data_IF_853662400906
#
_entry.id   IF_853662400906
#
_cell.length_a   1.000
_cell.length_b   1.000
_cell.length_c   1.000
_cell.angle_alpha   90.00
_cell.angle_beta   90.00
_cell.angle_gamma   90.00
#
_symmetry.space_group_name_H-M   'P 1'
#
loop_
_entity.id
_entity.type
_entity.pdbx_description
1 polymer ?
#
# COMPACT_ATOMS: atom_id res chain seq x y z
N UNK A 1 35.58 18.75 4.75
CA UNK A 1 34.44 19.62 3.75
C UNK A 1 33.04 19.92 5.03
N UNK A 2 32.87 20.98 4.68
CA UNK A 2 31.36 21.37 5.59
C UNK A 2 29.96 20.71 4.83
N UNK A 3 29.34 19.90 5.31
CA UNK A 3 28.07 18.64 5.11
C UNK A 3 27.35 19.71 4.01
N UNK A 4 27.12 20.90 4.49
CA UNK A 4 26.70 22.25 3.95
C UNK A 4 26.74 22.56 2.37
N UNK A 5 28.15 22.03 2.20
CA UNK A 5 28.57 22.42 0.37
C UNK A 5 28.43 21.13 -0.34
N UNK A 6 28.17 20.20 -0.30
CA UNK A 6 27.37 19.60 -1.01
C UNK A 6 25.69 19.62 -1.50
N UNK A 7 25.24 20.18 -1.03
CA UNK A 7 24.12 20.73 -0.76
C UNK A 7 23.24 21.44 -1.86
N UNK A 8 22.99 20.68 -3.42
CA UNK A 8 22.56 21.58 -4.42
C UNK A 8 22.36 20.85 -5.62
N UNK A 9 23.43 19.95 -6.06
CA UNK A 9 24.13 19.22 -7.45
C UNK A 9 23.19 18.28 -8.21
N UNK A 10 22.37 17.40 -7.41
CA UNK A 10 21.80 16.47 -7.95
C UNK A 10 19.94 16.58 -7.98
N UNK A 11 19.72 16.10 -9.10
CA UNK A 11 18.43 16.36 -9.58
C UNK A 11 17.24 16.02 -8.15
N UNK A 12 17.49 15.25 -7.24
CA UNK A 12 16.73 14.85 -6.14
C UNK A 12 16.63 16.10 -5.77
N UNK A 13 17.76 16.78 -5.41
CA UNK A 13 17.58 18.01 -3.61
C UNK A 13 17.04 19.34 -5.06
N UNK A 14 16.79 19.27 -6.15
CA UNK A 14 16.53 20.21 -6.72
C UNK A 14 14.77 20.30 -6.53
N UNK A 15 14.31 18.66 -6.06
CA UNK A 15 12.87 18.69 -5.95
C UNK A 15 12.91 18.62 -4.73
N UNK A 16 13.79 18.67 -3.80
CA UNK A 16 13.56 18.80 -2.28
C UNK A 16 13.31 20.62 -2.11
N UNK A 17 14.69 21.04 -2.96
CA UNK A 17 13.90 22.72 -3.39
C UNK A 17 12.64 23.16 -3.70
N UNK A 18 12.03 22.63 -4.56
CA UNK A 18 10.76 22.76 -5.30
C UNK A 18 9.61 22.67 -4.22
N UNK A 19 9.54 21.35 -3.28
CA UNK A 19 9.04 21.30 -2.39
C UNK A 19 8.46 22.29 -1.25
N UNK A 20 9.78 22.24 -0.59
CA UNK A 20 10.50 22.94 0.63
C UNK A 20 9.46 24.83 0.03
N UNK A 21 10.30 24.97 -1.04
CA UNK A 21 9.68 26.53 -1.78
C UNK A 21 7.85 26.10 -2.06
N UNK A 22 7.67 24.97 -2.23
CA UNK A 22 6.18 24.72 -2.48
C UNK A 22 5.68 25.16 -4.34
N UNK A 23 6.78 24.90 -4.83
CA UNK A 23 6.17 25.26 -6.24
C UNK A 23 5.96 23.69 -7.04
N UNK A 24 6.47 22.89 -6.44
CA UNK A 24 6.00 21.11 -6.68
C UNK A 24 5.72 20.44 -5.41
N UNK A 25 4.48 19.84 -5.23
CA UNK A 25 4.18 19.36 -3.93
C UNK A 25 5.13 17.52 -3.98
N UNK A 26 6.13 17.40 -4.09
CA UNK A 26 6.37 15.87 -4.66
C UNK A 26 6.44 15.29 -3.38
N UNK A 27 6.07 15.36 -2.30
CA UNK A 27 5.68 14.74 -1.14
C UNK A 27 4.72 14.25 -0.66
N UNK A 28 3.44 14.96 -1.92
CA UNK A 28 1.97 14.58 -1.92
C UNK A 28 1.70 13.10 -1.74
N UNK A 29 2.61 12.49 -2.53
CA UNK A 29 2.19 10.48 -2.98
C UNK A 29 3.92 10.19 -1.83
N UNK A 30 3.59 8.80 -1.64
CA UNK A 30 4.99 8.41 -0.95
C UNK A 30 4.24 7.48 0.19
N UNK A 31 5.08 6.80 1.10
CA UNK A 31 4.53 5.19 1.58
C UNK A 31 3.94 6.12 2.67
N UNK A 32 2.72 6.66 2.82
CA UNK A 32 2.42 7.20 4.03
C UNK A 32 0.82 6.16 4.59
N UNK A 33 1.29 5.27 4.03
CA UNK A 33 0.08 4.01 4.08
C UNK A 33 0.50 2.88 4.87
N UNK A 34 -0.41 2.61 6.10
CA UNK A 34 0.81 2.02 6.93
C UNK A 34 0.72 0.28 6.62
N UNK A 35 1.41 -0.33 7.20
CA UNK A 35 1.18 -1.70 6.63
C UNK A 35 0.78 -2.58 7.77
N UNK A 36 0.54 -1.95 9.27
CA UNK A 36 -0.69 -2.42 10.33
C UNK A 36 -1.19 -1.42 10.97
N UNK A 37 -2.48 -1.27 11.11
CA UNK A 37 -3.59 -0.16 11.03
C UNK A 37 -4.63 -1.06 12.11
N UNK A 38 -4.64 -2.38 12.07
CA UNK A 38 -5.03 -3.19 13.08
C UNK A 38 -4.47 -2.75 14.76
N UNK A 39 -5.12 -3.46 15.58
CA UNK A 39 -4.89 -3.20 17.30
C UNK A 39 -3.97 -1.85 17.41
N UNK A 40 -5.04 -0.70 17.09
CA UNK A 40 -4.07 0.90 17.37
C UNK A 40 -5.23 1.06 18.57
N UNK A 41 -4.00 1.92 19.40
CA UNK A 41 -4.88 3.20 20.57
C UNK A 41 -6.39 3.94 19.66
N UNK A 42 -5.80 4.17 18.33
CA UNK A 42 -6.83 4.92 17.88
C UNK A 42 -8.64 4.57 17.57
N UNK A 43 -8.13 3.34 16.95
CA UNK A 43 -9.02 2.42 16.76
C UNK A 43 -10.10 1.52 17.68
N UNK A 44 -9.26 2.16 19.06
CA UNK A 44 -10.05 1.21 19.99
C UNK A 44 -11.22 2.36 20.65
N UNK A 45 -12.66 1.38 20.39
CA UNK A 45 -13.84 1.60 21.38
C UNK A 45 -14.67 1.39 21.90
N UNK A 46 -13.94 0.34 22.92
CA UNK A 46 -14.10 -0.57 23.70
C UNK A 46 -14.20 0.12 24.89
N UNK A 47 -14.98 -0.19 26.15
CA UNK A 47 -15.57 0.16 27.69
C UNK A 47 -14.31 0.78 28.06
N UNK A 48 -13.17 -0.16 28.06
CA UNK A 48 -11.85 -0.48 28.81
C UNK A 48 -10.38 -0.03 28.51
N UNK A 49 -10.41 0.39 27.15
CA UNK A 49 -9.22 0.40 26.57
C UNK A 49 -8.18 -1.09 26.35
N UNK A 50 -8.93 -1.60 25.66
CA UNK A 50 -8.51 -2.88 24.97
C UNK A 50 -8.10 -2.76 23.36
N UNK A 51 -6.96 -2.21 23.19
CA UNK A 51 -6.80 -1.86 21.90
C UNK A 51 -6.22 -2.87 21.06
N UNK A 52 -5.86 -4.42 21.64
CA UNK A 52 -4.88 -4.93 21.19
C UNK A 52 -6.43 -6.37 20.83
N UNK A 53 -7.39 -6.15 21.53
CA UNK A 53 -8.67 -7.29 21.21
C UNK A 53 -9.70 -6.55 20.50
N UNK A 54 -9.99 -5.53 20.59
CA UNK A 54 -11.23 -4.52 19.84
C UNK A 54 -10.70 -4.67 17.98
N UNK A 55 -10.24 -4.65 17.67
CA UNK A 55 -10.01 -4.24 16.38
C UNK A 55 -8.33 -5.53 16.17
N UNK A 56 -9.25 -6.54 16.11
CA UNK A 56 -7.66 -8.04 16.18
C UNK A 56 -7.91 -7.83 14.20
N UNK A 57 -6.61 -8.44 14.28
CA UNK A 57 -6.25 -8.52 12.40
C UNK A 57 -7.51 -9.24 11.61
N UNK A 58 -7.83 -10.16 12.11
CA UNK A 58 -9.28 -11.13 11.69
C UNK A 58 -10.56 -9.73 11.05
N UNK A 59 -10.51 -8.54 11.84
CA UNK A 59 -11.16 -7.72 11.44
C UNK A 59 -11.40 -6.98 10.33
N UNK A 60 -9.77 -6.70 10.20
CA UNK A 60 -9.06 -5.55 9.61
C UNK A 60 -9.37 -5.49 8.20
N UNK A 61 -9.84 -7.08 7.40
CA UNK A 61 -9.99 -7.22 6.37
C UNK A 61 -11.75 -7.05 5.81
N UNK A 62 -12.52 -6.40 6.92
CA UNK A 62 -13.91 -6.60 7.23
C UNK A 62 -14.34 -5.16 7.29
N UNK A 63 -13.43 -4.78 8.35
CA UNK A 63 -14.35 -3.29 8.67
C UNK A 63 -13.27 -2.43 8.60
N UNK A 64 -13.89 -1.20 8.12
CA UNK A 64 -13.32 0.24 7.61
C UNK A 64 -12.18 0.57 9.32
N UNK A 65 -12.04 1.52 8.49
CA UNK A 65 -10.42 2.22 9.57
C UNK A 65 -11.44 3.24 9.37
N UNK A 66 -11.36 4.18 11.15
CA UNK A 66 -11.54 5.62 11.09
C UNK A 66 -10.51 6.68 11.02
N UNK A 67 -9.47 6.25 11.17
CA UNK A 67 -8.25 7.34 11.27
C UNK A 67 -6.95 7.42 10.28
N UNK A 68 -7.09 5.83 9.89
CA UNK A 68 -6.33 5.87 8.76
C UNK A 68 -6.62 4.50 8.25
N UNK A 69 -5.64 4.09 7.45
CA UNK A 69 -5.54 2.45 6.34
C UNK A 69 -4.40 2.15 6.43
N UNK A 70 -4.24 0.57 6.14
CA UNK A 70 -3.49 -0.04 5.74
C UNK A 70 -3.49 -0.96 3.98
N UNK A 71 -1.66 -1.14 4.13
CA UNK A 71 -1.78 -2.30 3.17
C UNK A 71 -0.28 -2.47 2.96
N UNK A 72 -0.31 -3.82 2.37
CA UNK A 72 0.64 -4.62 1.93
C UNK A 72 1.91 -3.47 0.66
N UNK A 73 2.70 -3.25 1.09
CA UNK A 73 4.20 -2.03 0.49
C UNK A 73 3.11 -0.94 -0.59
N UNK A 74 2.36 0.12 0.20
CA UNK A 74 1.65 0.55 -0.38
C UNK A 74 1.95 1.76 -0.27
N UNK A 75 1.23 2.91 -1.32
CA UNK A 75 1.51 4.18 -1.04
C UNK A 75 0.26 4.68 -0.92
N UNK A 76 0.05 6.48 -0.30
CA UNK A 76 -1.20 7.14 -0.40
C UNK A 76 -0.53 8.64 -0.86
N UNK A 77 -1.98 9.88 -1.32
CA UNK A 77 -1.40 10.86 -0.89
C UNK A 77 -0.96 11.25 0.67
N UNK A 78 -0.57 12.34 0.70
CA UNK A 78 -0.19 12.33 2.15
C UNK A 78 -1.08 12.40 3.52
N UNK A 79 -2.38 13.10 3.06
CA UNK A 79 -3.80 12.76 3.99
C UNK A 79 -4.38 11.73 4.15
N UNK A 80 -4.01 10.28 3.58
CA UNK A 80 -4.39 9.13 3.29
C UNK A 80 -5.82 9.09 2.78
N UNK A 81 -6.08 9.67 1.80
CA UNK A 81 -7.36 9.81 1.04
C UNK A 81 -7.62 8.83 0.51
N UNK A 82 -6.60 8.91 -0.66
CA UNK A 82 -6.81 7.76 -1.77
C UNK A 82 -5.40 6.69 -1.79
N UNK A 83 -5.28 5.34 -1.52
CA UNK A 83 -5.01 4.69 -1.35
C UNK A 83 -4.42 3.45 -1.85
N UNK A 84 -3.21 3.16 -2.60
CA UNK A 84 -2.88 1.81 -3.36
C UNK A 84 -1.99 1.48 -2.67
N UNK A 85 -2.28 -0.45 -3.06
CA UNK A 85 -1.28 -1.61 -2.32
C UNK A 85 -1.81 -2.84 -3.08
N UNK A 86 -0.54 -4.13 -2.68
CA UNK A 86 -0.79 -4.93 -3.42
C UNK A 86 -2.36 -6.06 -2.33
N UNK A 87 -2.36 -6.94 -2.90
CA UNK A 87 -3.74 -7.75 -2.28
C UNK A 87 -2.60 -9.45 -3.20
N UNK A 88 -2.66 -10.29 -2.99
CA UNK A 88 -2.16 -11.55 -3.00
C UNK A 88 -2.80 -12.78 -2.11
N UNK A 89 -2.97 -13.77 -3.28
CA UNK A 89 -3.59 -15.28 -2.92
C UNK A 89 -2.88 -16.08 -3.33
N UNK A 90 -2.19 -17.01 -2.62
CA UNK A 90 -1.12 -18.17 -3.16
C UNK A 90 -2.35 -19.29 -3.74
N UNK A 91 -3.61 -19.40 -3.77
CA UNK A 91 -4.13 -20.52 -3.46
C UNK A 91 -4.32 -21.31 -2.05
N UNK A 92 -3.97 -20.95 -1.99
CA UNK A 92 -4.14 -22.10 -0.08
C UNK A 92 -4.30 -21.23 1.17
N UNK A 93 -4.11 -19.92 1.23
CA UNK A 93 -4.25 -19.14 2.32
C UNK A 93 -5.75 -18.92 2.39
N UNK A 94 -6.00 -19.29 3.95
CA UNK A 94 -7.73 -18.68 4.18
C UNK A 94 -8.15 -17.48 4.25
N UNK A 95 -7.25 -16.35 3.21
CA UNK A 95 -7.73 -15.37 3.33
C UNK A 95 -6.79 -14.08 2.15
N UNK A 96 -7.01 -13.33 2.10
CA UNK A 96 -5.99 -12.31 1.36
C UNK A 96 -5.31 -11.64 1.88
N UNK A 97 -3.61 -11.96 1.60
CA UNK A 97 -2.56 -11.15 1.87
C UNK A 97 -2.99 -9.85 1.69
N UNK A 98 -3.62 -8.64 2.47
CA UNK A 98 -3.82 -7.68 1.83
C UNK A 98 -2.74 -6.67 2.95
N UNK A 99 -2.21 -7.11 3.83
CA UNK A 99 -0.92 -6.38 4.94
C UNK A 99 -0.42 -7.05 5.69
N UNK A 100 0.60 -6.54 6.16
CA UNK A 100 1.34 -7.61 6.84
C UNK A 100 0.53 -8.32 8.46
N UNK A 101 1.30 -9.82 8.45
CA UNK A 101 0.72 -10.59 10.34
C UNK A 101 1.67 -10.24 11.28
N UNK A 102 1.11 -10.25 12.26
CA UNK A 102 1.99 -10.08 12.96
C UNK A 102 0.95 -10.52 14.60
N UNK A 103 1.53 -10.29 15.51
CA UNK A 103 1.29 -10.54 17.15
C UNK A 103 1.24 -9.82 17.44
N UNK A 104 -0.31 -9.82 19.01
CA UNK A 104 -0.39 -8.54 19.37
C UNK A 104 0.37 -8.89 20.68
N UNK A 105 0.49 -7.90 22.00
CA UNK A 105 1.18 -8.60 22.85
C UNK A 105 0.84 -9.25 23.88
N UNK A 106 -0.77 -9.53 23.50
CA UNK A 106 -1.03 -10.87 24.25
C UNK A 106 -0.24 -12.33 23.65
N UNK A 107 -0.49 -11.80 22.67
CA UNK A 107 -0.45 -13.14 21.55
C UNK A 107 1.57 -13.49 21.36
N UNK A 108 2.27 -12.53 21.65
CA UNK A 108 3.17 -12.58 21.78
C UNK A 108 4.05 -13.46 22.91
N UNK A 109 5.26 -14.25 22.73
CA UNK A 109 6.21 -14.41 24.39
C UNK A 109 6.89 -12.93 24.83
N UNK A 110 7.74 -12.20 23.65
CA UNK A 110 7.70 -10.68 23.67
C UNK A 110 7.39 -9.33 23.52
N UNK A 111 6.08 -9.87 23.09
CA UNK A 111 4.92 -8.37 23.11
C UNK A 111 4.87 -8.34 21.62
N UNK A 112 4.55 -7.97 20.91
CA UNK A 112 3.88 -7.44 20.06
C UNK A 112 4.74 -7.39 18.29
N UNK A 113 5.07 -7.81 17.47
CA UNK A 113 5.98 -9.18 17.43
C UNK A 113 5.43 -9.47 15.55
N UNK A 114 5.60 -8.61 14.29
CA UNK A 114 5.65 -8.84 12.64
C UNK A 114 6.06 -10.09 12.53
N UNK A 115 5.08 -11.11 11.90
CA UNK A 115 5.57 -12.23 11.36
C UNK A 115 5.74 -12.42 10.18
N UNK A 116 6.76 -11.27 9.19
CA UNK A 116 6.52 -11.27 8.02
C UNK A 116 8.09 -10.74 7.22
N UNK A 117 8.22 -11.86 5.94
CA UNK A 117 9.53 -11.24 5.20
C UNK A 117 9.60 -10.10 4.33
N UNK A 118 9.48 -8.89 4.59
CA UNK A 118 9.73 -8.12 3.68
C UNK A 118 10.86 -6.91 4.27
N UNK A 119 11.20 -6.21 2.61
CA UNK A 119 12.68 -5.61 3.07
C UNK A 119 12.32 -3.94 2.09
N UNK A 120 12.75 -2.75 2.85
CA UNK A 120 12.42 -1.55 1.84
C UNK A 120 14.09 -1.76 1.41
N UNK A 121 13.90 -1.53 0.05
CA UNK A 121 15.25 -2.18 -1.07
C UNK A 121 15.88 -0.30 -0.99
N UNK A 122 15.15 0.74 -1.43
CA UNK A 122 15.30 2.11 -1.83
C UNK A 122 14.43 2.75 -1.79
N UNK A 123 14.39 3.72 -1.27
CA UNK A 123 13.53 5.31 -1.81
C UNK A 123 14.20 6.70 -1.80
N UNK A 124 14.04 7.85 -2.43
CA UNK A 124 14.67 8.90 -2.45
C UNK A 124 13.59 9.92 -1.52
N UNK A 125 14.43 10.96 -0.82
CA UNK A 125 13.79 11.48 0.27
C UNK A 125 12.17 12.21 -0.19
N UNK A 126 12.03 12.93 -2.02
CA UNK A 126 10.91 12.89 -2.27
C UNK A 126 9.86 11.86 -2.39
N UNK A 127 10.48 10.68 -2.22
CA UNK A 127 9.69 9.31 -3.15
C UNK A 127 9.84 9.80 -4.68
N UNK A 128 10.52 9.68 -5.01
CA UNK A 128 10.77 9.80 -7.10
C UNK A 128 11.14 8.66 -7.08
N UNK A 129 11.74 8.03 -6.68
CA UNK A 129 11.95 6.48 -6.79
C UNK A 129 11.54 5.70 -5.29
N UNK A 130 11.30 4.28 -5.12
CA UNK A 130 10.61 3.64 -4.53
C UNK A 130 10.94 1.92 -4.95
N UNK A 131 11.17 1.40 -3.78
CA UNK A 131 11.47 -0.15 -4.38
C UNK A 131 11.38 -0.86 -2.87
N UNK A 132 10.74 -2.07 -2.78
CA UNK A 132 10.67 -2.91 -1.81
C UNK A 132 10.59 -4.45 -1.99
N UNK A 133 10.38 -4.92 -1.41
CA UNK A 133 10.84 -6.31 -1.51
C UNK A 133 9.44 -6.88 -0.12
N UNK A 134 8.71 -8.02 -0.88
CA UNK A 134 7.90 -9.00 0.14
C UNK A 134 8.04 -10.67 -0.37
N UNK A 135 8.55 -11.30 1.27
CA UNK A 135 8.19 -12.90 0.25
C UNK A 135 6.85 -13.52 0.67
N UNK A 136 6.75 -13.97 -0.19
CA UNK A 136 5.23 -14.70 -0.03
C UNK A 136 5.09 -16.43 0.29
N UNK A 137 4.71 -16.98 0.93
CA UNK A 137 5.07 -18.35 0.84
C UNK A 137 3.98 -19.29 -0.07
N UNK A 138 4.30 -19.97 -0.98
CA UNK A 138 4.05 -20.94 -1.81
C UNK A 138 2.37 -21.96 -1.20
N UNK A 139 3.02 -21.80 -0.04
CA UNK A 139 2.01 -22.85 0.88
C UNK A 139 1.00 -22.37 1.76
N UNK A 140 0.08 -22.51 2.55
CA UNK A 140 -0.79 -22.26 3.40
C UNK A 140 -0.16 -20.79 4.14
N UNK A 141 -0.38 -19.87 5.04
CA UNK A 141 0.48 -18.90 5.55
C UNK A 141 0.07 -19.86 7.31
N UNK A 142 0.41 -19.64 7.92
CA UNK A 142 0.76 -20.47 9.26
C UNK A 142 -0.03 -19.87 10.01
N UNK A 143 -0.92 -18.94 9.97
CA UNK A 143 -1.45 -17.67 11.24
C UNK A 143 -1.59 -18.65 12.77
N UNK A 144 -2.56 -19.83 12.58
CA UNK A 144 -2.64 -20.29 14.18
C UNK A 144 -1.60 -20.74 14.89
N UNK A 145 -0.47 -21.66 13.74
CA UNK A 145 0.58 -22.48 14.30
C UNK A 145 1.66 -20.69 14.93
N UNK A 146 1.62 -19.58 14.47
CA UNK A 146 2.24 -18.39 14.95
C UNK A 146 1.52 -18.15 16.02
N UNK A 147 0.07 -17.50 16.51
CA UNK A 147 -0.41 -17.81 17.34
C UNK A 147 -0.39 -18.51 18.68
N UNK A 148 -0.82 -19.47 18.50
CA UNK A 148 -0.95 -20.71 19.34
C UNK A 148 0.76 -20.98 19.86
N UNK A 149 1.62 -21.16 19.64
CA UNK A 149 3.02 -21.49 20.16
C UNK A 149 3.39 -20.18 20.68
N UNK A 150 3.85 -19.06 20.23
CA UNK A 150 4.09 -18.40 20.63
C UNK A 150 3.65 -17.54 22.01
N UNK A 151 2.29 -18.09 22.06
CA UNK A 151 1.31 -17.38 23.37
C UNK A 151 1.61 -18.82 24.26
N UNK A 152 2.47 -19.80 23.95
CA UNK A 152 2.03 -21.19 24.75
C UNK A 152 3.68 -20.74 25.11
N UNK A 153 4.77 -20.53 24.66
CA UNK A 153 6.39 -19.89 25.17
C UNK A 153 6.03 -18.99 26.13
N UNK A 154 7.19 -19.74 27.18
CA UNK A 154 7.16 -18.51 27.99
C UNK A 154 7.88 -17.73 27.31
N UNK A 155 8.52 -16.45 28.32
CA UNK A 155 9.66 -14.98 28.30
C UNK A 155 11.26 -15.96 27.98
N UNK A 156 11.22 -16.90 28.95
CA UNK A 156 12.82 -17.93 28.71
C UNK A 156 13.21 -18.59 27.37
N UNK A 157 11.94 -18.44 26.84
CA UNK A 157 11.88 -19.48 25.53
C UNK A 157 11.91 -18.35 24.50
N UNK A 158 12.58 -18.13 23.34
CA UNK A 158 12.94 -17.41 21.84
C UNK A 158 11.40 -18.06 21.03
N UNK A 159 11.57 -16.72 20.34
CA UNK A 159 10.10 -16.72 19.59
C UNK A 159 9.75 -17.45 18.61
N UNK A 160 9.14 -18.11 18.09
CA UNK A 160 9.01 -18.92 16.92
C UNK A 160 8.46 -17.69 15.57
N UNK A 161 9.95 -17.97 14.68
CA UNK A 161 9.89 -16.71 13.40
C UNK A 161 8.86 -18.03 12.14
N UNK A 162 8.60 -16.84 11.40
CA UNK A 162 7.84 -17.55 10.37
C UNK A 162 8.93 -18.50 9.08
N UNK A 163 10.13 -18.29 9.50
CA UNK A 163 11.02 -19.06 9.24
C UNK A 163 10.81 -20.46 9.46
N UNK A 164 10.65 -20.93 10.76
CA UNK A 164 11.07 -22.37 11.73
C UNK A 164 9.82 -22.32 11.23
N UNK A 165 8.66 -22.21 10.74
CA UNK A 165 7.68 -23.00 10.38
C UNK A 165 7.73 -23.82 9.17
N UNK A 166 8.81 -23.79 8.35
CA UNK A 166 9.08 -24.59 7.33
C UNK A 166 8.26 -24.03 5.83
N UNK A 167 7.62 -22.65 6.05
CA UNK A 167 6.85 -22.34 5.01
C UNK A 167 7.72 -22.36 3.56
N UNK A 168 8.85 -21.52 3.84
CA UNK A 168 10.04 -21.30 3.38
C UNK A 168 11.18 -22.44 2.46
N UNK A 169 10.47 -23.44 2.80
CA UNK A 169 11.66 -24.58 2.57
C UNK A 169 11.70 -24.86 1.14
N UNK A 170 12.95 -25.53 0.46
CA UNK A 170 12.78 -25.03 -0.59
C UNK A 170 12.82 -24.17 -1.50
N UNK A 171 12.78 -23.62 -1.21
CA UNK A 171 12.65 -21.80 -2.18
C UNK A 171 11.21 -21.84 -2.40
N UNK A 172 10.28 -22.46 -1.58
CA UNK A 172 9.18 -22.44 -2.08
C UNK A 172 7.80 -21.35 -1.65
N UNK A 173 8.84 -19.72 -2.32
CA UNK A 173 7.86 -18.63 -2.20
C UNK A 173 7.73 -17.84 -3.35
N UNK A 174 7.43 -16.79 -3.41
CA UNK A 174 7.49 -15.85 -4.09
C UNK A 174 8.54 -14.32 -3.58
N UNK A 175 8.71 -13.93 -4.56
CA UNK A 175 9.46 -12.62 -4.42
C UNK A 175 8.68 -11.93 -4.95
N UNK A 176 7.99 -10.87 -4.45
CA UNK A 176 6.83 -9.76 -4.83
C UNK A 176 7.91 -8.15 -4.68
N UNK A 177 8.28 -7.86 -5.70
CA UNK A 177 8.50 -6.76 -5.71
C UNK A 177 7.71 -5.06 -6.38
N UNK A 178 7.75 -4.76 -5.46
CA UNK A 178 6.61 -3.11 -5.13
C UNK A 178 7.77 -1.85 -5.67
N UNK A 179 7.83 -1.49 -6.86
CA UNK A 179 8.37 -0.05 -7.33
C UNK A 179 7.92 0.79 -8.15
N UNK A 180 7.94 2.03 -7.26
CA UNK A 180 7.18 3.33 -7.83
C UNK A 180 8.19 4.09 -8.32
N UNK A 181 8.15 5.02 -9.55
CA UNK A 181 8.68 6.14 -10.05
C UNK A 181 7.60 7.11 -10.47
N UNK A 182 7.94 8.43 -10.43
CA UNK A 182 7.20 9.56 -10.19
C UNK A 182 7.47 10.04 -11.82
N UNK A 183 6.93 9.98 -12.47
CA UNK A 183 6.95 11.14 -13.81
C UNK A 183 6.92 12.91 -13.37
N UNK A 184 5.81 12.78 -12.67
CA UNK A 184 5.63 14.33 -11.50
C UNK A 184 4.95 13.79 -10.50
N UNK A 185 4.67 14.71 -9.69
CA UNK A 185 4.04 15.01 -8.38
C UNK A 185 2.84 14.43 -8.30
N UNK A 186 1.90 14.01 -9.25
CA UNK A 186 0.72 13.48 -9.72
C UNK A 186 0.89 12.56 -10.23
N UNK A 187 1.87 11.84 -11.01
CA UNK A 187 2.08 10.72 -11.71
C UNK A 187 2.90 10.21 -11.34
N UNK A 188 2.53 8.43 -11.18
CA UNK A 188 3.22 8.21 -10.49
C UNK A 188 3.28 6.17 -11.32
N UNK A 189 4.11 5.65 -12.25
CA UNK A 189 4.00 4.59 -12.91
C UNK A 189 4.46 3.53 -11.42
N UNK A 190 3.65 2.24 -11.63
CA UNK A 190 3.80 1.72 -10.85
C UNK A 190 4.55 -0.27 -11.19
N UNK A 191 5.57 -0.89 -10.91
CA UNK A 191 5.72 -1.87 -11.32
C UNK A 191 5.92 -2.80 -10.28
N UNK A 192 5.00 -4.05 -10.35
CA UNK A 192 4.91 -5.52 -9.92
C UNK A 192 5.52 -6.34 -10.33
N UNK A 193 6.86 -6.81 -9.81
CA UNK A 193 7.28 -7.80 -10.17
C UNK A 193 7.44 -9.49 -9.20
N UNK A 194 6.69 -10.31 -10.04
CA UNK A 194 6.21 -11.17 -8.86
C UNK A 194 7.21 -12.62 -9.54
N UNK A 195 8.44 -12.96 -8.60
CA UNK A 195 9.19 -14.18 -8.55
C UNK A 195 9.23 -15.08 -8.39
N UNK A 196 8.66 -16.47 -9.05
CA UNK A 196 8.71 -17.72 -8.42
C UNK A 196 9.88 -18.26 -8.22
N UNK A 197 10.68 -18.62 -6.98
CA UNK A 197 11.64 -19.37 -6.45
C UNK A 197 11.37 -20.58 -6.62
N UNK A 198 10.29 -20.95 -6.28
CA UNK A 198 10.21 -22.29 -5.61
C UNK A 198 10.30 -23.47 -7.24
N UNK A 199 10.54 -25.03 -7.10
CA UNK A 199 10.84 -25.75 -7.90
C UNK A 199 9.90 -26.27 -9.00
N UNK A 200 8.53 -25.32 -8.38
CA UNK A 200 7.33 -25.94 -9.53
C UNK A 200 6.74 -24.87 -9.96
N UNK A 201 6.24 -24.91 -10.89
CA UNK A 201 5.05 -23.91 -11.44
C UNK A 201 3.89 -23.21 -10.50
N UNK A 202 3.90 -21.95 -10.92
CA UNK A 202 2.85 -21.94 -8.84
C UNK A 202 1.78 -20.81 -9.52
N UNK A 203 0.49 -21.11 -9.17
CA UNK A 203 -0.51 -19.77 -9.43
C UNK A 203 -0.26 -18.64 -8.39
N UNK A 204 -0.27 -17.66 -8.87
CA UNK A 204 -0.90 -16.39 -8.34
C UNK A 204 -2.16 -15.71 -8.24
N UNK A 205 -2.66 -14.89 -7.55
CA UNK A 205 -3.58 -13.86 -7.61
C UNK A 205 -2.88 -13.37 -7.10
N UNK A 206 -2.55 -12.13 -8.13
CA UNK A 206 -2.40 -10.63 -7.78
C UNK A 206 -3.25 -9.46 -8.01
N UNK A 207 -3.39 -8.88 -6.89
CA UNK A 207 -5.06 -7.38 -7.39
C UNK A 207 -4.30 -6.34 -6.51
N UNK A 208 -3.44 -5.19 -7.10
CA UNK A 208 -3.37 -3.92 -6.98
C UNK A 208 -4.53 -3.34 -6.58
N UNK A 209 -4.62 -2.75 -5.82
CA UNK A 209 -6.03 -2.50 -4.85
C UNK A 209 -5.68 -1.41 -5.01
N UNK A 210 -6.97 -0.18 -5.49
CA UNK A 210 -6.80 1.54 -5.47
C UNK A 210 -8.22 1.43 -4.57
N UNK A 211 -8.28 2.77 -3.28
CA UNK A 211 -9.18 2.56 -2.70
C UNK A 211 -9.17 3.75 -1.95
N UNK A 212 -10.73 4.67 -1.40
CA UNK A 212 -10.41 5.57 -0.28
C UNK A 212 -10.92 5.10 1.05
N UNK A 213 -10.16 6.08 1.74
CA UNK A 213 -10.20 5.64 3.10
C UNK A 213 -11.51 6.07 3.51
N UNK A 214 -12.27 5.30 4.67
CA UNK A 214 -13.67 5.83 4.62
C UNK A 214 -13.92 6.91 5.83
N UNK A 215 -14.19 7.86 5.15
CA UNK A 215 -14.49 9.31 5.98
C UNK A 215 -15.91 9.40 5.89
N UNK A 216 -16.93 8.92 5.22
CA UNK A 216 -18.38 9.18 4.49
C UNK A 216 -18.99 8.17 5.89
N UNK A 217 -18.49 7.49 6.37
CA UNK A 217 -19.80 6.79 7.71
C UNK A 217 -19.60 7.10 8.72
N UNK A 218 -18.83 7.79 9.42
CA UNK A 218 -18.53 8.05 10.67
C UNK A 218 -19.24 10.08 11.18
N UNK A 219 -19.87 10.47 10.11
CA UNK A 219 -20.19 11.80 10.01
C UNK A 219 -18.52 12.73 10.12
N UNK A 220 -18.77 14.11 10.58
CA UNK A 220 -17.45 15.16 10.27
C UNK A 220 -16.56 14.85 10.86
N UNK A 221 -15.28 14.89 9.98
CA UNK A 221 -14.17 14.42 10.60
C UNK A 221 -13.47 15.87 9.89
N UNK A 222 -12.79 16.42 10.97
CA UNK A 222 -11.78 17.62 10.70
C UNK A 222 -11.03 17.04 9.60
N UNK A 223 -10.99 18.63 8.92
CA UNK A 223 -10.40 18.64 7.71
C UNK A 223 -10.80 17.83 5.99
N UNK A 224 -11.42 16.66 6.59
CA UNK A 224 -12.07 15.86 5.42
C UNK A 224 -13.37 16.36 4.86
N UNK A 225 -13.45 15.52 3.53
CA UNK A 225 -14.67 15.59 3.31
C UNK A 225 -15.58 14.33 3.30
N UNK A 226 -17.06 14.58 3.93
CA UNK A 226 -17.32 13.74 4.17
C UNK A 226 -18.47 12.91 2.72
N UNK A 227 -18.71 13.65 1.67
CA UNK A 227 -19.08 12.98 0.62
C UNK A 227 -18.28 11.31 0.13
N UNK A 228 -19.57 10.28 0.08
CA UNK A 228 -18.93 9.51 -0.25
C UNK A 228 -18.27 9.50 -1.97
N UNK A 229 -16.63 9.58 -2.20
CA UNK A 229 -15.77 9.43 -3.40
C UNK A 229 -16.24 8.54 -4.22
N UNK A 230 -15.97 8.09 -5.18
CA UNK A 230 -15.95 7.07 -6.32
C UNK A 230 -14.96 6.68 -7.09
N UNK A 231 -14.88 5.49 -7.70
CA UNK A 231 -14.26 4.75 -8.58
C UNK A 231 -14.83 3.65 -9.46
N UNK A 232 -14.37 4.57 -10.42
CA UNK A 232 -15.67 3.58 -12.01
C UNK A 232 -14.32 3.70 -12.99
N UNK A 233 -14.86 2.61 -13.28
CA UNK A 233 -14.56 2.03 -15.03
C UNK A 233 -14.66 3.34 -16.09
N UNK A 234 -13.85 3.65 -16.18
CA UNK A 234 -14.28 4.70 -18.05
C UNK A 234 -14.23 3.57 -18.90
N UNK A 235 -12.93 3.23 -18.98
CA UNK A 235 -12.54 2.28 -20.29
C UNK A 235 -12.03 1.11 -19.85
N UNK A 236 -11.98 0.37 -21.26
CA UNK A 236 -11.15 -0.88 -20.77
C UNK A 236 -9.56 -0.41 -20.32
N UNK A 237 -9.08 -1.10 -19.06
CA UNK A 237 -7.62 -0.67 -18.32
C UNK A 237 -7.36 0.57 -18.05
N UNK A 238 -8.48 1.60 -17.80
CA UNK A 238 -8.73 2.63 -16.92
C UNK A 238 -9.69 2.89 -15.95
N UNK A 239 -9.41 3.16 -14.90
CA UNK A 239 -10.49 3.79 -13.49
C UNK A 239 -10.40 5.23 -13.43
N UNK A 240 -11.72 5.49 -13.05
CA UNK A 240 -11.53 7.32 -12.41
C UNK A 240 -11.33 7.10 -10.92
N UNK A 241 -10.99 8.20 -10.34
CA UNK A 241 -11.23 7.74 -8.83
C UNK A 241 -11.36 9.27 -8.71
N UNK A 242 -12.49 9.69 -8.39
CA UNK A 242 -13.36 10.65 -7.84
C UNK A 242 -13.29 11.18 -6.75
N UNK A 243 -12.91 12.52 -6.03
CA UNK A 243 -12.72 12.93 -4.27
C UNK A 243 -12.66 14.65 -4.26
N UNK A 244 -13.86 15.23 -3.77
CA UNK A 244 -13.86 16.72 -3.73
C UNK A 244 -12.81 17.33 -3.15
N UNK A 245 -11.88 17.10 -2.38
CA UNK A 245 -10.62 18.05 -1.92
C UNK A 245 -9.74 17.45 -2.70
N UNK A 246 -9.33 15.86 -2.69
CA UNK A 246 -8.44 15.44 -3.29
C UNK A 246 -8.15 15.82 -4.80
N UNK A 247 -9.26 15.27 -5.70
CA UNK A 247 -9.45 15.62 -7.08
C UNK A 247 -9.34 14.69 -7.60
N UNK A 248 -9.51 14.84 -9.15
CA UNK A 248 -9.76 13.43 -10.21
C UNK A 248 -8.34 12.71 -10.25
N UNK A 249 -8.18 11.58 -10.08
CA UNK A 249 -6.98 10.34 -9.96
C UNK A 249 -8.23 9.39 -11.41
N UNK A 250 -6.48 8.83 -11.82
CA UNK A 250 -6.95 7.68 -13.05
C UNK A 250 -5.76 6.79 -12.69
N UNK A 251 -6.45 5.28 -12.94
CA UNK A 251 -5.19 4.44 -13.02
C UNK A 251 -5.81 3.68 -13.88
N UNK A 252 -4.54 3.52 -14.75
CA UNK A 252 -4.48 2.65 -16.08
C UNK A 252 -3.71 1.57 -15.20
N UNK A 253 -4.14 0.37 -16.32
CA UNK A 253 -3.65 -1.50 -15.87
C UNK A 253 -3.23 -1.84 -16.71
N UNK A 254 -2.09 -2.19 -17.03
CA UNK A 254 -1.62 -2.98 -18.42
C UNK A 254 -2.53 -4.60 -18.27
N UNK A 255 -2.19 -5.59 -19.77
CA UNK A 255 -2.56 -6.73 -19.62
C UNK A 255 -4.02 -7.03 -19.19
N UNK A 256 -4.27 -8.40 -19.15
CA UNK A 256 -5.65 -8.87 -19.03
C UNK A 256 -6.06 -9.41 -17.75
N UNK A 257 -6.02 -8.09 -17.04
CA UNK A 257 -6.66 -8.02 -15.21
C UNK A 257 -8.13 -7.69 -15.26
N UNK A 258 -8.86 -8.60 -14.72
CA UNK A 258 -10.12 -8.62 -14.49
C UNK A 258 -10.63 -7.55 -13.24
N UNK A 259 -11.13 -6.70 -13.47
CA UNK A 259 -11.42 -5.68 -13.17
C UNK A 259 -12.62 -5.70 -11.92
N UNK A 260 -12.42 -5.63 -10.63
CA UNK A 260 -13.18 -5.80 -9.42
C UNK A 260 -13.59 -4.70 -9.10
N UNK A 261 -14.93 -4.61 -8.24
CA UNK A 261 -15.43 -3.32 -7.51
C UNK A 261 -16.18 -3.56 -6.10
N UNK A 262 -15.82 -2.77 -5.41
CA UNK A 262 -16.45 -3.02 -3.79
C UNK A 262 -16.69 -1.70 -3.56
N UNK A 263 -17.43 -1.59 -2.18
CA UNK A 263 -17.06 -0.13 -1.47
C UNK A 263 -15.84 -0.55 -0.33
N UNK A 264 -15.37 0.54 0.88
CA UNK A 264 -14.72 0.29 1.51
C UNK A 264 -15.52 0.68 2.36
N UNK A 265 -16.76 -0.07 2.60
CA UNK A 265 -17.61 -0.09 3.61
C UNK A 265 -17.24 -1.06 4.69
N UNK A 266 -17.72 -1.31 6.12
CA UNK A 266 -17.52 -2.07 6.65
C UNK A 266 -18.36 -2.88 7.05
N UNK A 267 -18.30 -4.25 6.84
CA UNK A 267 -19.31 -6.00 7.01
C UNK A 267 -19.47 -5.69 8.28
N UNK A 268 -20.73 -5.32 8.41
CA UNK A 268 -21.70 -5.06 9.66
C UNK A 268 -22.30 -6.82 10.05
N UNK A 269 -22.56 -7.00 8.83
CA UNK A 269 -23.11 -8.52 8.96
C UNK A 269 -22.06 -9.77 9.37
N UNK A 270 -20.51 -9.42 9.53
CA UNK A 270 -19.69 -10.35 9.62
C UNK A 270 -18.67 -10.04 11.34
N UNK A 271 -19.04 -8.39 11.69
CA UNK A 271 -18.60 -8.04 12.52
C UNK A 271 -19.42 -7.34 13.73
N UNK A 272 -20.67 -7.34 13.30
CA UNK A 272 -21.74 -6.69 14.46
C UNK A 272 -22.07 -7.59 14.16
N UNK A 273 -23.05 -8.53 13.74
CA UNK A 273 -24.24 -9.40 13.47
C UNK A 273 -25.25 -8.78 13.57
N UNK A 274 -24.85 -7.63 12.58
CA UNK A 274 -25.99 -7.10 11.65
C UNK A 274 -26.43 -7.03 10.34
N UNK A 275 -27.20 -6.81 9.65
CA UNK A 275 -27.43 -6.63 8.75
C UNK A 275 -26.79 -5.39 7.44
N UNK A 276 -26.16 -5.77 6.95
CA UNK A 276 -25.14 -4.43 5.96
C UNK A 276 -26.27 -3.40 5.28
N UNK A 277 -26.12 -2.36 5.38
CA UNK A 277 -26.64 -1.05 4.46
C UNK A 277 -26.61 -0.68 3.58
N UNK A 278 -25.28 -1.72 3.07
CA UNK A 278 -24.91 -1.94 1.60
C UNK A 278 -24.71 -3.35 0.66
N UNK A 279 -25.00 -3.73 -0.18
CA UNK A 279 -24.82 -5.13 -0.43
C UNK A 279 -22.89 -5.05 -1.04
N UNK A 280 -22.75 -4.30 -1.02
CA UNK A 280 -20.97 -4.40 -1.27
C UNK A 280 -20.00 -4.06 -0.47
N UNK A 281 -19.43 -4.70 0.37
CA UNK A 281 -18.79 -4.21 1.70
C UNK A 281 -17.00 -4.85 1.16
N UNK A 282 -16.05 -4.16 2.49
CA UNK A 282 -14.89 -3.73 2.29
C UNK A 282 -13.92 -5.33 1.61
N UNK A 283 -14.47 -6.50 2.38
CA UNK A 283 -13.90 -7.75 2.08
C UNK A 283 -15.12 -8.59 1.21
N UNK A 284 -15.64 -8.05 0.24
CA UNK A 284 -15.43 -8.38 -0.96
C UNK A 284 -14.90 -9.12 -2.31
N UNK A 285 -13.63 -8.62 -2.12
CA UNK A 285 -12.38 -9.54 -3.06
C UNK A 285 -12.22 -11.04 -2.32
N UNK A 286 -11.60 -10.82 -1.09
CA UNK A 286 -11.64 -11.56 -0.37
C UNK A 286 -12.70 -12.98 -0.60
N UNK A 287 -14.53 -12.41 -0.48
CA UNK A 287 -14.76 -13.45 -0.46
C UNK A 287 -15.31 -13.95 -1.97
N UNK A 288 -14.76 -12.85 -3.26
CA UNK A 288 -14.65 -13.41 -4.62
C UNK A 288 -13.37 -14.26 -4.56
N UNK A 289 -12.52 -13.65 -4.45
CA UNK A 289 -11.35 -14.68 -5.14
C UNK A 289 -11.10 -15.89 -3.62
N UNK A 290 -11.19 -16.05 -2.36
CA UNK A 290 -10.81 -16.87 -1.84
C UNK A 290 -11.94 -17.64 -1.45
N UNK A 291 -13.30 -17.34 -1.37
CA UNK A 291 -14.45 -17.95 -1.24
C UNK A 291 -15.42 -18.56 -2.35
N UNK A 292 -15.10 -17.83 -3.50
CA UNK A 292 -16.02 -18.43 -4.61
C UNK A 292 -17.00 -17.26 -4.80
N UNK A 293 -17.36 -15.98 -4.09
CA UNK A 293 -18.17 -16.45 -4.27
C UNK A 293 -18.67 -14.68 -5.14
N UNK A 294 -19.13 -14.94 -6.78
CA UNK A 294 -18.96 -14.21 -7.37
C UNK A 294 -19.91 -13.26 -7.08
N UNK A 295 -20.70 -13.21 -6.87
CA UNK A 295 -22.47 -12.23 -6.50
C UNK A 295 -21.50 -11.02 -5.72
N UNK A 296 -19.92 -11.20 -4.96
CA UNK A 296 -19.99 -10.13 -3.52
C UNK A 296 -19.77 -9.02 -4.07
N UNK A 297 -19.06 -9.16 -4.89
CA UNK A 297 -18.35 -7.72 -5.88
C UNK A 297 -19.67 -7.20 -7.01
N UNK A 298 -19.30 -5.36 -7.24
CA UNK A 298 -20.30 -4.78 -7.92
C UNK A 298 -20.15 -5.20 -10.04
N UNK A 299 -21.24 -5.26 -9.99
CA UNK A 299 -21.06 -5.67 -11.27
C UNK A 299 -21.36 -4.21 -12.18
N UNK A 300 -21.50 -3.04 -11.70
CA UNK A 300 -21.61 -2.04 -12.17
C UNK A 300 -20.69 -1.66 -12.13
N UNK A 301 -19.31 -1.96 -12.01
CA UNK A 301 -17.83 -1.30 -12.32
C UNK A 301 -18.02 0.26 -11.86
N UNK A 302 -18.49 0.06 -10.14
CA UNK A 302 -18.16 1.31 -9.44
C UNK A 302 -18.26 1.10 -8.51
N UNK A 303 -17.58 1.74 -7.13
CA UNK A 303 -17.38 1.53 -5.75
C UNK A 303 -16.68 2.68 -5.51
N UNK A 304 -15.89 2.47 -3.87
CA UNK A 304 -14.99 3.06 -3.34
C UNK A 304 -13.70 2.60 -3.20
N UNK A 305 -14.22 1.20 -3.96
CA UNK A 305 -12.59 -0.04 -3.72
C UNK A 305 -12.37 -0.41 -5.38
N UNK A 306 -11.32 -0.95 -6.00
CA UNK A 306 -11.38 -1.31 -6.99
C UNK A 306 -9.81 -2.08 -7.17
N UNK A 307 -10.04 -3.22 -7.70
CA UNK A 307 -8.82 -3.95 -7.90
C UNK A 307 -8.86 -4.39 -9.40
N UNK A 308 -7.38 -4.35 -9.81
CA UNK A 308 -6.98 -5.07 -11.01
C UNK A 308 -6.35 -6.76 -10.99
N UNK A 309 -7.66 -7.28 -10.85
CA UNK A 309 -7.28 -9.03 -10.35
C UNK A 309 -6.86 -10.25 -12.09
N UNK A 310 -5.13 -10.14 -11.50
CA UNK A 310 -4.47 -11.05 -12.41
C UNK A 310 -4.47 -12.14 -11.61
N UNK A 311 -4.47 -13.46 -12.90
CA UNK A 311 -4.33 -14.73 -12.58
C UNK A 311 -2.94 -14.67 -12.97
N UNK A 312 -1.98 -15.03 -12.64
CA UNK A 312 -0.52 -15.38 -12.81
C UNK A 312 -0.05 -16.73 -12.08
N UNK A 313 0.23 -17.71 -13.49
CA UNK A 313 0.62 -18.78 -13.75
C UNK A 313 2.49 -18.66 -13.96
N UNK A 314 3.64 -19.12 -12.60
CA UNK A 314 4.65 -18.41 -13.30
C UNK A 314 5.51 -19.68 -13.10
N UNK A 315 6.22 -20.21 -14.41
CA UNK A 315 7.39 -21.03 -14.22
C UNK A 315 7.76 -21.00 -13.25
N UNK A 316 8.77 -22.74 -12.79
CA UNK A 316 10.13 -21.90 -11.88
C UNK A 316 11.13 -21.25 -11.81
N UNK A 317 11.52 -20.27 -11.20
CA UNK A 317 12.98 -19.14 -11.51
C UNK A 317 12.35 -18.07 -12.29
N UNK A 318 11.25 -18.23 -13.15
CA UNK A 318 10.45 -16.99 -13.96
C UNK A 318 9.73 -15.95 -13.22
N UNK A 319 9.82 -14.76 -13.62
CA UNK A 319 9.00 -13.54 -13.22
C UNK A 319 7.91 -12.77 -14.10
N UNK A 320 6.68 -12.51 -13.66
CA UNK A 320 5.77 -11.98 -14.25
C UNK A 320 5.86 -10.38 -14.08
N UNK A 321 5.74 -9.56 -15.10
CA UNK A 321 5.57 -7.96 -14.56
C UNK A 321 4.06 -7.51 -14.98
N UNK A 322 3.62 -6.81 -14.17
CA UNK A 322 2.23 -5.99 -13.82
C UNK A 322 2.81 -4.76 -13.84
N UNK A 323 2.62 -4.00 -14.94
CA UNK A 323 2.64 -2.41 -14.88
C UNK A 323 1.29 -1.31 -14.79
N UNK A 324 1.29 -0.92 -13.90
CA UNK A 324 0.28 -0.02 -13.83
C UNK A 324 0.83 1.79 -14.20
N UNK A 325 -0.31 2.83 -13.91
CA UNK A 325 0.36 3.83 -13.55
C UNK A 325 -1.22 5.12 -13.04
N UNK A 326 -0.46 5.30 -11.94
CA UNK A 326 -1.76 6.52 -11.03
C UNK A 326 -1.28 7.74 -11.42
N UNK A 327 -2.44 8.34 -12.05
CA UNK A 327 -1.71 9.89 -12.49
C UNK A 327 -3.00 10.86 -12.56
N UNK A 328 -3.07 11.95 -11.61
CA UNK A 328 -3.90 13.39 -12.06
C UNK A 328 -4.18 13.68 -13.62
N UNK A 329 -5.97 13.62 -13.04
CA UNK A 329 -6.30 14.35 -14.47
C UNK A 329 -6.31 15.13 -14.87
N UNK A 330 -5.94 15.97 -15.72
CA UNK A 330 -6.16 17.48 -16.23
C UNK A 330 -7.25 17.87 -16.54
N UNK A 331 -7.84 19.17 -16.02
CA UNK A 331 -9.01 19.88 -16.62
C UNK A 331 -10.25 18.93 -16.06
N UNK A 332 -10.32 18.72 -15.00
CA UNK A 332 -11.61 18.75 -14.00
C UNK A 332 -12.23 19.97 -13.69
N UNK A 333 -13.55 19.76 -13.71
CA UNK A 333 -14.50 21.09 -13.02
C UNK A 333 -14.23 21.18 -11.66
N UNK A 334 -14.09 22.61 -11.35
CA UNK A 334 -13.18 22.91 -10.40
C UNK A 334 -14.54 23.54 -9.24
N UNK A 335 -14.28 23.00 -8.12
CA UNK A 335 -15.31 23.50 -7.09
C UNK A 335 -14.82 23.29 -5.78
N UNK A 336 -13.72 23.11 -5.44
CA UNK A 336 -12.84 23.21 -4.34
C UNK A 336 -12.00 24.02 -3.88
N UNK A 337 -12.63 25.37 -2.79
CA UNK A 337 -11.77 26.62 -2.60
C UNK A 337 -10.98 25.89 -1.45
N UNK A 338 -9.46 25.82 -1.79
CA UNK A 338 -8.57 25.34 -0.19
C UNK A 338 -7.00 25.85 -1.18
N UNK A 339 -6.09 25.64 0.14
CA UNK A 339 -5.09 25.71 0.20
C UNK A 339 -3.91 25.02 -0.69
N UNK A 340 -4.33 24.24 -1.59
CA UNK A 340 -4.05 23.07 -2.52
C UNK A 340 -3.58 23.43 -3.80
N UNK A 341 -4.34 24.72 -4.17
CA UNK A 341 -5.03 25.26 -5.39
C UNK A 341 -3.91 25.54 -6.57
N UNK A 342 -3.27 26.05 -5.59
CA UNK A 342 -1.49 26.24 -6.57
C UNK A 342 -0.99 25.09 -7.05
N UNK A 343 -1.14 23.53 -7.00
CA UNK A 343 -0.65 22.81 -7.55
C UNK A 343 -1.22 22.23 -8.41
N UNK A 344 -2.83 22.45 -8.73
CA UNK A 344 -3.77 21.99 -9.94
C UNK A 344 -3.20 22.41 -11.15
N UNK A 345 -1.96 23.41 -11.39
CA UNK A 345 -1.87 23.50 -12.70
C UNK A 345 -1.14 22.50 -13.22
N UNK A 346 -0.34 21.27 -12.23
CA UNK A 346 0.68 20.71 -12.55
C UNK A 346 -0.04 19.25 -13.22
N UNK A 347 -0.99 18.62 -13.53
CA UNK A 347 -1.52 17.79 -13.59
C UNK A 347 -1.44 17.24 -15.07
N UNK A 348 0.03 15.96 -15.32
CA UNK A 348 0.46 15.49 -16.08
C UNK A 348 -0.54 14.51 -16.32
N UNK A 349 -1.56 14.56 -17.35
CA UNK A 349 -2.14 13.45 -17.89
C UNK A 349 -1.33 12.53 -18.84
N UNK A 350 -1.49 11.45 -18.56
CA UNK A 350 -0.59 10.40 -19.95
C UNK A 350 -0.97 10.52 -21.15
N UNK A 351 -0.48 10.40 -22.49
CA UNK A 351 -1.06 10.29 -23.81
C UNK A 351 -2.25 9.07 -23.62
N UNK A 352 -3.65 9.83 -24.56
CA UNK A 352 -4.19 9.54 -24.07
C UNK A 352 -4.16 8.03 -25.03
N UNK A 353 -3.41 8.20 -25.45
CA UNK A 353 -3.64 6.74 -26.64
C UNK A 353 -2.48 5.38 -26.17
N UNK A 354 -1.84 5.72 -25.22
CA UNK A 354 -0.55 5.18 -24.43
C UNK A 354 -0.27 5.54 -22.94
N UNK A 355 -0.81 5.07 -22.12
CA UNK A 355 -0.43 5.95 -20.62
C UNK A 355 0.40 4.79 -20.15
N UNK A 356 1.42 3.77 -20.87
CA UNK A 356 2.78 3.06 -20.83
C UNK A 356 3.29 3.60 -21.41
N UNK A 357 3.48 4.79 -22.43
CA UNK A 357 4.95 5.25 -23.44
C UNK A 357 5.79 5.69 -22.51
N UNK A 358 6.92 5.50 -22.89
CA UNK A 358 8.06 6.19 -22.11
C UNK A 358 7.84 5.25 -20.50
N UNK A 359 7.39 4.16 -20.38
CA UNK A 359 7.46 3.79 -18.84
C UNK A 359 8.74 3.40 -18.25
N UNK A 360 9.50 2.35 -19.34
CA UNK A 360 10.79 2.00 -19.12
C UNK A 360 11.84 3.28 -18.75
N UNK A 361 12.07 4.21 -19.75
CA UNK A 361 12.71 5.58 -19.45
C UNK A 361 12.69 6.24 -18.27
N UNK A 362 11.52 6.68 -17.64
CA UNK A 362 11.19 6.84 -16.50
C UNK A 362 11.92 6.13 -15.52
N UNK A 363 11.90 4.92 -15.33
CA UNK A 363 12.28 3.89 -14.05
C UNK A 363 13.66 4.38 -13.93
N UNK A 364 13.80 3.62 -15.51
CA UNK A 364 15.80 4.23 -15.62
C UNK A 364 16.30 5.68 -15.15
N UNK A 365 15.41 6.39 -15.37
CA UNK A 365 16.03 7.75 -14.94
C UNK A 365 15.84 7.75 -13.60
N UNK A 366 14.70 7.33 -12.93
CA UNK A 366 14.60 7.78 -11.21
C UNK A 366 15.26 6.91 -10.72
N UNK A 367 15.80 5.48 -10.74
CA UNK A 367 16.64 4.78 -10.55
C UNK A 367 17.94 5.45 -10.69
N UNK A 368 18.31 6.06 -11.73
CA UNK A 368 19.79 6.88 -11.92
C UNK A 368 20.17 8.12 -10.92
N UNK A 369 18.67 8.96 -11.12
CA UNK A 369 18.77 9.94 -10.15
C UNK A 369 18.74 9.54 -8.64
N UNK A 370 18.33 8.56 -8.17
CA UNK A 370 18.10 7.75 -6.95
C UNK A 370 20.03 7.64 -6.66
N UNK A 371 20.44 6.91 -7.76
CA UNK A 371 21.90 6.50 -7.43
C UNK A 371 22.88 7.86 -7.21
N UNK A 372 22.34 8.61 -8.55
CA UNK A 372 23.44 9.93 -8.09
C UNK A 372 23.31 10.93 -6.72
N UNK A 373 21.79 10.68 -6.29
CA UNK A 373 21.78 11.46 -4.91
C UNK A 373 22.29 10.49 -3.96
N UNK A 374 22.50 9.62 -3.73
CA UNK A 374 23.25 8.85 -2.60
C UNK A 374 24.43 8.61 -2.80
N UNK A 375 24.90 8.65 -4.25
CA UNK A 375 26.63 8.61 -3.90
C UNK A 375 26.94 10.07 -4.20
N UNK A 376 26.02 11.42 -4.13
CA UNK A 376 26.72 12.50 -3.37
C UNK A 376 26.48 12.56 -1.84
N UNK A 377 25.46 11.28 -0.78
CA UNK A 377 24.62 11.88 0.46
C UNK A 377 26.30 10.48 1.12
N UNK A 378 26.21 9.68 0.95
CA UNK A 378 26.75 8.52 1.30
C UNK A 378 28.71 8.72 0.86
N UNK A 379 29.47 8.80 2.41
CA UNK A 379 30.73 9.06 2.18
C UNK A 379 31.23 8.41 1.01
N UNK A 380 32.31 9.00 0.29
CA UNK A 380 33.31 8.33 -1.12
C UNK A 380 33.69 7.27 -1.01
N UNK A 381 34.33 6.96 0.92
CA UNK A 381 35.31 6.24 1.12
C UNK A 381 34.81 4.58 1.70
N UNK A 382 33.15 5.20 1.82
CA UNK A 382 33.16 3.26 2.28
C UNK A 382 33.05 2.69 1.54
N UNK A 383 33.05 1.48 1.47
CA UNK A 383 32.99 0.17 0.54
C UNK A 383 31.83 -0.21 0.01
N UNK A 384 31.79 -0.75 -1.55
CA UNK A 384 30.13 -0.83 -1.85
C UNK A 384 29.01 -1.65 -0.96
N UNK A 385 29.63 -2.69 -0.21
CA UNK A 385 28.67 -3.07 0.75
C UNK A 385 28.00 -2.39 2.29
N UNK A 386 29.08 -1.12 2.50
CA UNK A 386 28.59 -0.67 3.46
C UNK A 386 28.02 0.63 3.04
N UNK A 387 28.37 0.63 1.61
CA UNK A 387 26.79 1.82 0.84
C UNK A 387 25.78 1.46 1.02
N UNK A 388 25.62 0.45 -0.06
CA UNK A 388 24.23 -0.51 0.34
C UNK A 388 23.36 -0.77 1.52
N UNK A 389 23.95 -1.34 2.53
CA UNK A 389 23.86 -1.02 4.18
C UNK A 389 23.25 0.22 4.82
N UNK A 390 23.92 1.29 3.95
CA UNK A 390 23.42 2.82 4.29
C UNK A 390 22.15 3.25 3.93
N UNK A 391 22.42 2.96 2.15
CA UNK A 391 21.37 3.40 1.38
C UNK A 391 19.52 2.67 1.86
N UNK A 392 19.68 1.25 2.18
CA UNK A 392 18.63 0.81 2.57
C UNK A 392 18.21 1.09 4.03
N UNK A 393 19.08 1.74 4.99
CA UNK A 393 18.80 2.21 6.09
C UNK A 393 18.01 3.44 5.84
N UNK A 394 18.77 3.99 4.94
CA UNK A 394 17.72 5.52 4.41
C UNK A 394 16.14 4.91 3.77
N UNK A 395 15.94 3.79 3.27
CA UNK A 395 15.23 3.55 2.39
C UNK A 395 14.25 2.82 3.28
N UNK A 396 14.87 2.39 4.78
CA UNK A 396 13.58 2.20 5.54
C UNK A 396 13.05 3.13 6.61
N UNK A 397 13.73 4.40 6.71
CA UNK A 397 13.52 5.54 7.16
C UNK A 397 12.07 5.83 6.40
N UNK A 398 12.65 6.19 5.02
CA UNK A 398 11.60 6.86 4.18
C UNK A 398 10.40 6.27 4.57
N UNK A 399 10.29 4.59 3.63
CA UNK A 399 9.40 4.01 4.10
C UNK A 399 8.57 4.08 5.31
N UNK A 400 9.07 4.25 6.47
CA UNK A 400 8.15 4.02 7.62
C UNK A 400 7.64 5.54 7.85
N UNK A 401 7.53 6.60 6.76
CA UNK A 401 6.90 7.38 7.00
C UNK A 401 5.18 7.70 6.81
N UNK A 402 4.69 7.34 7.84
CA UNK A 402 3.52 7.05 7.87
C UNK A 402 2.17 8.10 8.58
N UNK A 403 1.36 8.12 7.34
CA UNK A 403 0.33 9.37 8.17
C UNK A 403 -0.38 9.16 9.32
N UNK A 404 -0.74 9.75 10.03
CA UNK A 404 -1.03 9.78 11.29
C UNK A 404 -2.31 11.08 11.65
N UNK A 405 -3.06 10.59 11.13
CA UNK A 405 -4.39 11.83 12.56
C UNK A 405 -4.88 12.07 13.76
N UNK A 406 -3.77 13.27 13.88
CA UNK A 406 -3.90 13.51 15.57
C UNK A 406 -4.94 14.24 15.82
N UNK A 407 -5.93 13.83 16.24
CA UNK A 407 -6.97 14.47 16.59
C UNK A 407 -8.04 13.75 17.89
N UNK A 408 -7.04 14.35 18.89
CA UNK A 408 -7.55 13.74 20.56
C UNK A 408 -9.14 14.06 21.00
N UNK A 409 -9.49 15.57 20.40
CA UNK A 409 -11.02 15.62 20.93
C UNK A 409 -11.69 14.73 20.35
N UNK A 410 -11.33 14.47 19.22
CA UNK A 410 -13.12 13.77 18.22
C UNK A 410 -12.26 12.18 18.49
N UNK A 411 -11.35 11.41 19.23
CA UNK A 411 -11.29 10.12 20.06
C UNK A 411 -11.23 10.30 21.17
N UNK A 412 -11.47 11.05 22.09
CA UNK A 412 -11.73 11.15 23.40
C UNK A 412 -13.54 11.14 23.62
N UNK A 413 -14.21 11.57 22.51
CA UNK A 413 -15.84 11.39 21.97
C UNK A 413 -16.33 10.20 21.30
N UNK A 414 -16.04 9.43 21.19
CA UNK A 414 -16.30 8.14 20.35
C UNK A 414 -15.74 8.33 18.51
#
# INVERSE_FOLDING_TARGET
MDPKSLRGDTVEEKRLTEDASRERNWKRWGPYLSERQWATVREDYSPYGNCWDYFPHDHARSRAYRWGEDGLLGISDRQCRLCFALALWNGKDPILKERLFGLTGSEGNHGEDVKELYYYLDSTPTHSYMKALYKYPQTEYPYARLIEENRRRGLSAPELELIDTGVFNEDRYFDVFAEYAKFSENDILIRLTIANRGPEKAMLHLLPTLWFRNTWSWGPIPEESTNKPSITLERDRLVRAQHDVLGNYQLAFEGNAKPLFTDNETNSARIHNYPNGQLFVKDAFDEYVVHGRADAVNPQNVGTKFAAHYLLEIEPGKSEVARLRLSAVAGGDDVGSGRDAASRKSGSTPPATDPFAGFDEVFAQRMKEADEFYDAVIPSEMDKESKKVARQGYAGLLWSKQFYQYCIREWAVG
#
